data_IF_845537056093
#
_entry.id   IF_845537056093
#
_cell.length_a   1.000
_cell.length_b   1.000
_cell.length_c   1.000
_cell.angle_alpha   90.00
_cell.angle_beta   90.00
_cell.angle_gamma   90.00
#
_symmetry.space_group_name_H-M   'P 1'
#
loop_
_entity.id
_entity.type
_entity.pdbx_description
1 polymer ?
#
# COMPACT_ATOMS: atom_id res chain seq x y z
N UNK A 1 -34.01 12.13 -13.91
CA UNK A 1 -33.66 11.14 -13.24
C UNK A 1 -32.28 10.69 -13.64
N UNK A 2 -32.38 9.92 -14.64
CA UNK A 2 -31.28 8.67 -14.85
C UNK A 2 -30.06 9.23 -15.08
N UNK A 3 -30.15 10.47 -15.74
CA UNK A 3 -28.85 11.96 -16.18
C UNK A 3 -28.50 12.46 -14.92
N UNK A 4 -28.78 12.69 -13.57
CA UNK A 4 -28.58 13.01 -12.48
C UNK A 4 -28.13 11.95 -11.59
N UNK A 5 -28.66 10.69 -11.64
CA UNK A 5 -27.99 9.31 -11.42
C UNK A 5 -26.55 9.38 -11.83
N UNK A 6 -26.27 8.96 -13.01
CA UNK A 6 -25.50 8.54 -13.51
C UNK A 6 -24.36 10.16 -13.23
N UNK A 7 -24.29 11.41 -13.85
CA UNK A 7 -23.83 12.11 -13.11
C UNK A 7 -23.34 11.95 -11.65
N UNK A 8 -23.93 11.78 -10.60
CA UNK A 8 -23.49 11.50 -9.49
C UNK A 8 -22.33 9.82 -9.24
N UNK A 9 -22.97 8.67 -9.82
CA UNK A 9 -22.07 7.75 -10.02
C UNK A 9 -20.60 7.88 -10.86
N UNK A 10 -20.56 8.99 -11.31
CA UNK A 10 -19.61 9.33 -12.45
C UNK A 10 -18.06 9.87 -11.81
N UNK A 11 -18.97 10.51 -10.80
CA UNK A 11 -17.96 11.29 -9.80
C UNK A 11 -16.65 10.90 -9.20
N UNK A 12 -15.64 11.29 -9.58
CA UNK A 12 -14.40 10.52 -9.13
C UNK A 12 -14.55 10.93 -7.24
N UNK A 13 -15.18 12.12 -7.24
CA UNK A 13 -15.14 12.57 -5.58
C UNK A 13 -16.69 11.99 -5.07
N UNK A 14 -17.12 11.21 -5.41
CA UNK A 14 -18.49 10.33 -4.55
C UNK A 14 -17.90 9.65 -3.33
N UNK A 15 -18.40 9.99 -2.41
CA UNK A 15 -17.84 9.81 -1.05
C UNK A 15 -18.78 8.57 -0.63
N UNK A 16 -18.30 7.25 -0.91
CA UNK A 16 -18.82 5.94 -0.14
C UNK A 16 -17.85 5.06 0.46
N UNK A 17 -18.37 4.16 1.38
CA UNK A 17 -17.10 3.65 1.85
C UNK A 17 -16.62 2.02 1.27
N UNK A 18 -17.20 1.87 -0.16
CA UNK A 18 -16.92 1.18 -0.77
C UNK A 18 -17.54 1.08 -2.67
N UNK A 19 -17.00 0.25 -3.26
CA UNK A 19 -17.42 0.05 -5.14
C UNK A 19 -18.54 -0.43 -4.69
N UNK A 20 -18.55 -1.87 -4.11
CA UNK A 20 -19.46 -3.01 -3.81
C UNK A 20 -21.23 -1.76 -3.22
N UNK A 21 -20.95 -0.68 -2.29
CA UNK A 21 -21.98 0.35 -2.42
C UNK A 21 -22.60 0.53 -3.55
N UNK A 22 -22.01 1.27 -4.21
CA UNK A 22 -22.25 2.16 -5.42
C UNK A 22 -23.15 1.46 -6.58
N UNK A 23 -22.39 -0.35 -6.25
CA UNK A 23 -23.15 -1.36 -7.16
C UNK A 23 -24.35 -1.80 -6.71
N UNK A 24 -24.51 -1.66 -5.28
CA UNK A 24 -25.59 -2.12 -4.71
C UNK A 24 -26.97 -1.05 -4.92
N UNK A 25 -26.95 0.36 -4.77
CA UNK A 25 -27.33 1.30 -5.14
C UNK A 25 -27.71 1.63 -6.62
N UNK A 26 -26.67 1.39 -7.48
CA UNK A 26 -27.10 1.26 -8.66
C UNK A 26 -28.17 0.74 -9.19
N UNK A 27 -28.01 -0.67 -8.75
CA UNK A 27 -29.02 -1.85 -9.50
C UNK A 27 -30.15 -1.77 -8.13
N UNK A 28 -30.08 -1.19 -7.31
CA UNK A 28 -31.47 -1.10 -6.58
C UNK A 28 -32.51 -0.04 -7.07
N UNK A 29 -31.61 1.28 -7.86
CA UNK A 29 -32.06 2.51 -8.47
C UNK A 29 -32.98 1.64 -9.97
N UNK A 30 -32.60 0.99 -10.27
CA UNK A 30 -32.96 0.34 -11.85
C UNK A 30 -34.31 -0.69 -11.37
N UNK A 31 -33.92 -1.54 -10.01
CA UNK A 31 -34.91 -2.58 -9.48
C UNK A 31 -36.19 -1.61 -9.33
N UNK A 32 -35.85 -0.99 -8.70
CA UNK A 32 -37.06 0.31 -8.41
C UNK A 32 -38.01 0.26 -9.54
N UNK A 33 -37.69 0.19 -10.76
CA UNK A 33 -38.59 0.83 -12.09
C UNK A 33 -37.86 -0.34 -13.49
N UNK A 34 -37.85 -1.39 -13.26
CA UNK A 34 -36.72 -2.29 -14.36
C UNK A 34 -37.35 -1.97 -15.79
N UNK A 35 -38.78 -1.92 -16.40
CA UNK A 35 -39.13 -1.54 -17.74
C UNK A 35 -38.91 -0.31 -18.38
N UNK A 36 -38.75 0.65 -17.23
CA UNK A 36 -37.89 2.16 -17.85
C UNK A 36 -36.28 1.87 -17.81
N UNK A 37 -36.15 1.45 -17.01
CA UNK A 37 -34.54 1.52 -16.32
C UNK A 37 -33.26 0.75 -17.11
N UNK A 38 -33.86 -0.67 -17.77
CA UNK A 38 -33.20 -1.58 -17.88
C UNK A 38 -32.30 -1.23 -19.00
N UNK A 39 -32.53 -0.24 -20.14
CA UNK A 39 -31.61 0.46 -21.01
C UNK A 39 -30.37 0.95 -20.29
N UNK A 40 -30.42 1.20 -19.41
CA UNK A 40 -29.34 2.51 -18.88
C UNK A 40 -28.81 1.60 -18.03
N UNK A 41 -28.72 0.23 -18.07
CA UNK A 41 -27.66 -0.29 -16.97
C UNK A 41 -26.31 -0.34 -17.40
N UNK A 42 -26.35 -0.32 -19.17
CA UNK A 42 -24.87 -0.33 -19.33
C UNK A 42 -23.99 0.94 -19.04
N UNK A 43 -24.80 1.77 -19.66
CA UNK A 43 -24.15 3.30 -18.79
C UNK A 43 -23.63 3.38 -17.54
N UNK A 44 -24.90 3.29 -16.82
CA UNK A 44 -24.16 2.79 -15.65
C UNK A 44 -23.50 2.09 -14.94
N UNK A 45 -23.42 0.80 -15.20
CA UNK A 45 -21.88 0.07 -14.61
C UNK A 45 -21.08 0.09 -15.21
N UNK A 46 -20.35 1.19 -16.25
CA UNK A 46 -19.43 1.47 -17.12
C UNK A 46 -18.85 2.75 -16.06
N UNK A 47 -19.73 3.37 -14.95
CA UNK A 47 -19.32 4.04 -13.79
C UNK A 47 -19.34 3.35 -12.70
N UNK A 48 -19.46 1.91 -12.55
CA UNK A 48 -19.02 1.01 -10.87
C UNK A 48 -17.87 0.84 -11.10
N UNK A 49 -16.51 1.18 -10.35
CA UNK A 49 -15.48 0.56 -10.61
C UNK A 49 -15.12 -1.28 -10.32
N UNK A 50 -16.25 -1.73 -11.07
CA UNK A 50 -16.04 -3.05 -11.11
C UNK A 50 -14.80 -4.26 -10.71
N UNK A 51 -13.23 -3.18 -11.13
CA UNK A 51 -12.30 -3.90 -10.48
C UNK A 51 -11.93 -3.64 -9.07
N UNK A 52 -12.60 -2.98 -8.13
CA UNK A 52 -12.07 -2.46 -6.76
C UNK A 52 -12.89 -3.18 -6.40
N UNK A 53 -14.00 -4.57 -6.74
CA UNK A 53 -14.86 -5.11 -5.96
C UNK A 53 -13.86 -6.42 -5.61
N UNK A 54 -14.42 -7.05 -4.25
CA UNK A 54 -14.17 -8.37 -4.11
C UNK A 54 -14.38 -9.62 -5.13
N UNK A 55 -13.40 -10.65 -5.26
CA UNK A 55 -13.49 -11.64 -6.01
C UNK A 55 -14.92 -12.36 -5.76
N UNK A 56 -15.49 -12.21 -4.63
CA UNK A 56 -16.44 -13.05 -4.34
C UNK A 56 -17.32 -12.13 -4.40
N UNK A 57 -17.58 -10.89 -4.33
CA UNK A 57 -18.58 -10.19 -4.74
C UNK A 57 -19.33 -10.18 -6.20
N UNK A 58 -18.00 -10.16 -7.09
CA UNK A 58 -18.19 -10.34 -8.60
C UNK A 58 -18.80 -11.55 -9.18
N UNK A 59 -18.23 -12.43 -8.77
CA UNK A 59 -18.76 -14.08 -8.58
C UNK A 59 -20.11 -14.39 -7.88
N UNK A 60 -20.29 -13.70 -7.01
CA UNK A 60 -21.87 -14.02 -6.29
C UNK A 60 -22.97 -13.17 -6.69
N UNK A 61 -22.61 -11.96 -7.12
CA UNK A 61 -23.77 -11.00 -7.43
C UNK A 61 -23.51 -10.28 -8.77
N UNK A 62 -22.52 -10.03 -8.92
CA UNK A 62 -22.08 -9.13 -10.45
C UNK A 62 -22.83 -10.33 -11.59
N UNK A 63 -21.75 -11.49 -11.70
CA UNK A 63 -22.07 -12.88 -12.42
C UNK A 63 -23.59 -13.01 -12.86
N UNK A 64 -23.76 -13.43 -11.37
CA UNK A 64 -25.18 -14.17 -11.31
C UNK A 64 -26.38 -13.25 -11.30
N UNK A 65 -26.45 -11.60 -11.67
CA UNK A 65 -27.49 -10.53 -12.00
C UNK A 65 -28.11 -10.91 -13.66
N UNK A 66 -29.43 -11.10 -13.27
CA UNK A 66 -29.77 -11.29 -14.91
C UNK A 66 -29.52 -9.69 -15.65
N UNK A 67 -29.54 -9.16 -14.77
CA UNK A 67 -29.82 -7.30 -15.34
C UNK A 67 -28.48 -7.01 -16.19
N UNK A 68 -27.43 -7.50 -15.39
CA UNK A 68 -26.18 -7.58 -16.02
C UNK A 68 -25.73 -8.57 -17.13
N UNK A 69 -25.90 -9.68 -17.14
CA UNK A 69 -25.62 -10.52 -17.74
C UNK A 69 -26.57 -10.63 -19.29
N UNK A 70 -27.42 -10.21 -19.08
CA UNK A 70 -28.55 -9.59 -20.76
C UNK A 70 -27.40 -8.53 -21.30
N UNK A 71 -26.86 -7.82 -21.11
CA UNK A 71 -25.80 -6.60 -21.42
C UNK A 71 -24.88 -7.06 -22.25
N UNK A 72 -23.76 -7.61 -23.57
CA UNK A 72 -22.53 -7.42 -23.72
C UNK A 72 -21.35 -6.60 -23.28
N UNK A 73 -22.14 -4.98 -23.23
CA UNK A 73 -20.90 -4.55 -22.62
C UNK A 73 -20.72 -4.84 -20.90
N UNK A 74 -21.76 -5.45 -20.35
CA UNK A 74 -21.50 -5.39 -18.84
C UNK A 74 -20.80 -6.76 -18.78
N UNK A 75 -20.76 -7.84 -19.61
CA UNK A 75 -19.69 -8.94 -19.38
C UNK A 75 -18.16 -8.30 -19.76
N UNK A 76 -18.05 -7.57 -20.56
CA UNK A 76 -16.54 -7.01 -21.09
C UNK A 76 -16.19 -5.91 -19.70
N UNK A 77 -17.09 -5.94 -19.26
CA UNK A 77 -16.63 -4.58 -18.25
C UNK A 77 -16.43 -6.00 -16.86
N UNK A 78 -17.38 -6.89 -16.68
CA UNK A 78 -16.69 -8.13 -15.87
C UNK A 78 -15.65 -8.67 -16.05
N UNK A 79 -15.14 -9.34 -17.21
CA UNK A 79 -14.10 -9.84 -17.63
C UNK A 79 -12.69 -8.49 -17.89
N UNK A 80 -12.74 -7.41 -17.91
CA UNK A 80 -11.81 -6.39 -17.03
C UNK A 80 -11.86 -6.54 -15.91
N UNK A 81 -12.61 -6.39 -15.31
CA UNK A 81 -12.07 -7.10 -13.55
C UNK A 81 -11.59 -8.15 -13.15
N UNK A 82 -12.44 -8.79 -13.81
CA UNK A 82 -11.90 -10.70 -13.81
C UNK A 82 -10.24 -10.83 -14.58
N UNK A 83 -10.22 -9.91 -14.93
CA UNK A 83 -8.68 -9.77 -15.80
C UNK A 83 -7.82 -8.82 -14.50
N UNK A 84 -7.93 -7.91 -14.38
CA UNK A 84 -7.41 -7.46 -12.93
C UNK A 84 -6.57 -7.84 -11.88
N UNK A 85 -7.83 -8.88 -11.21
CA UNK A 85 -7.72 -9.99 -10.69
C UNK A 85 -6.77 -11.17 -10.23
N UNK A 86 -6.97 -11.55 -11.92
CA UNK A 86 -5.97 -12.74 -12.69
C UNK A 86 -4.27 -12.53 -12.58
N UNK A 87 -3.98 -10.76 -13.15
CA UNK A 87 -2.68 -10.35 -13.13
C UNK A 87 -3.03 -9.60 -12.04
N UNK A 88 -2.32 -9.47 -11.53
CA UNK A 88 -1.99 -8.72 -10.45
C UNK A 88 -0.56 -8.15 -11.12
N UNK A 89 0.52 -8.69 -11.53
CA UNK A 89 1.87 -8.08 -11.78
C UNK A 89 1.79 -6.97 -12.96
N UNK A 90 0.34 -7.45 -13.89
CA UNK A 90 -0.21 -6.43 -15.26
C UNK A 90 -1.17 -5.31 -14.72
N UNK A 91 -1.42 -4.98 -13.23
CA UNK A 91 -1.78 -3.92 -12.57
C UNK A 91 -1.49 -2.48 -12.99
N UNK A 92 -0.27 -2.31 -13.05
CA UNK A 92 0.50 -1.27 -13.91
C UNK A 92 -0.25 -0.68 -15.05
N UNK A 93 0.28 -2.18 -16.11
CA UNK A 93 -0.38 -2.23 -17.30
C UNK A 93 -2.16 -1.74 -17.74
N UNK A 94 -2.50 -2.16 -16.89
CA UNK A 94 -4.01 -2.53 -16.93
C UNK A 94 -4.51 -1.03 -16.14
N UNK A 95 -3.67 0.15 -15.97
CA UNK A 95 -4.63 1.27 -14.64
C UNK A 95 -5.00 1.97 -15.78
N UNK A 96 -6.70 2.12 -15.35
CA UNK A 96 -7.21 3.08 -15.88
C UNK A 96 -8.18 4.04 -14.79
N UNK A 97 -9.03 4.63 -15.17
CA UNK A 97 -9.96 5.31 -14.22
C UNK A 97 -11.13 4.71 -13.24
N UNK A 98 -11.29 3.21 -14.04
CA UNK A 98 -12.15 2.15 -12.93
C UNK A 98 -10.90 1.16 -12.02
N UNK A 99 -9.95 1.62 -11.83
CA UNK A 99 -8.98 0.74 -11.50
C UNK A 99 -8.59 1.31 -10.11
N UNK A 100 -8.78 3.03 -9.85
CA UNK A 100 -8.29 3.49 -8.73
C UNK A 100 -9.43 3.63 -7.90
N UNK A 101 -9.43 3.52 -6.54
CA UNK A 101 -10.55 4.09 -5.43
C UNK A 101 -10.50 5.40 -5.66
N UNK A 102 -12.07 5.71 -5.24
CA UNK A 102 -12.49 6.98 -5.76
C UNK A 102 -11.77 8.22 -4.20
N UNK A 103 -11.88 9.41 -4.47
CA UNK A 103 -10.74 10.37 -3.88
C UNK A 103 -11.65 11.35 -3.26
N UNK A 104 -12.67 11.42 -1.78
CA UNK A 104 -13.19 12.69 -1.90
C UNK A 104 -12.64 13.78 -2.55
N UNK A 105 -13.54 15.00 -3.26
CA UNK A 105 -12.83 16.31 -3.28
C UNK A 105 -12.94 17.34 -1.92
N UNK A 106 -11.67 17.50 -1.46
CA UNK A 106 -11.78 17.91 0.04
C UNK A 106 -11.11 17.29 0.99
N UNK A 107 -10.80 15.81 0.93
CA UNK A 107 -10.24 14.94 2.02
C UNK A 107 -8.68 15.55 2.15
N UNK A 108 -8.65 15.66 3.84
CA UNK A 108 -7.66 16.18 3.96
C UNK A 108 -6.63 15.12 4.16
N UNK A 109 -5.16 15.36 3.93
CA UNK A 109 -4.03 14.58 4.16
C UNK A 109 -3.99 14.51 5.90
N UNK A 110 -4.00 13.14 6.43
CA UNK A 110 -3.84 12.75 7.55
C UNK A 110 -2.72 12.02 7.77
N UNK A 111 -1.41 12.37 8.67
CA UNK A 111 -0.30 11.43 9.46
C UNK A 111 -0.54 10.47 10.02
N UNK A 112 -0.49 9.58 10.10
CA UNK A 112 -0.38 8.20 11.24
C UNK A 112 0.67 8.21 11.85
N UNK A 113 1.14 8.10 12.97
CA UNK A 113 1.89 6.88 13.83
C UNK A 113 1.48 5.64 14.40
N UNK A 114 1.94 4.41 14.17
CA UNK A 114 1.64 3.18 14.49
C UNK A 114 2.73 2.46 14.79
N UNK A 115 2.28 2.26 16.31
CA UNK A 115 3.38 1.58 17.13
C UNK A 115 4.60 1.71 17.45
N UNK A 116 5.79 1.20 17.29
CA UNK A 116 6.83 1.79 17.78
C UNK A 116 7.27 1.12 19.49
N UNK A 117 8.53 2.17 19.82
CA UNK A 117 8.87 1.75 21.35
C UNK A 117 9.71 2.56 21.75
N UNK A 118 9.86 2.73 23.00
CA UNK A 118 10.33 3.48 23.93
C UNK A 118 11.07 2.95 25.18
N UNK A 119 11.31 3.23 26.19
CA UNK A 119 12.53 3.03 27.05
C UNK A 119 11.80 2.05 27.73
N UNK A 120 12.52 0.75 27.20
CA UNK A 120 11.24 -0.42 28.46
C UNK A 120 10.19 -1.24 27.71
N UNK A 121 9.72 -0.54 26.45
CA UNK A 121 7.73 -0.67 26.36
C UNK A 121 8.00 -1.02 24.93
N UNK A 122 7.75 -1.62 24.05
CA UNK A 122 6.58 -1.87 23.17
C UNK A 122 5.10 -0.88 22.90
N UNK A 123 4.96 -0.39 21.97
CA UNK A 123 3.50 0.45 21.87
C UNK A 123 2.88 -0.26 20.98
N UNK A 124 1.24 -0.08 20.99
CA UNK A 124 0.32 -0.60 20.32
C UNK A 124 -0.65 0.35 20.09
N UNK A 125 -0.47 1.28 20.95
CA UNK A 125 -1.21 2.55 20.27
C UNK A 125 -0.48 3.45 18.87
N UNK A 126 -1.63 4.04 18.28
CA UNK A 126 -1.68 4.63 17.07
C UNK A 126 -2.30 6.13 17.19
N UNK A 127 -1.26 7.12 17.08
CA UNK A 127 -2.11 8.61 16.64
C UNK A 127 -2.28 8.90 15.61
N UNK A 128 -2.89 10.01 15.16
CA UNK A 128 -3.48 10.32 13.62
C UNK A 128 -3.15 12.15 14.03
N UNK A 129 -2.60 12.60 13.03
CA UNK A 129 -2.19 13.71 12.89
C UNK A 129 -2.95 14.91 11.56
N UNK A 130 -3.77 15.28 12.46
CA UNK A 130 -4.60 16.36 11.00
C UNK A 130 -3.29 17.94 10.73
N UNK A 131 -3.06 18.01 9.49
CA UNK A 131 -2.23 18.94 9.12
C UNK A 131 -2.89 20.13 9.27
N UNK A 132 -4.44 20.14 8.93
CA UNK A 132 -5.35 21.90 9.23
C UNK A 132 -5.36 22.05 10.79
N UNK A 133 -5.25 21.22 11.86
CA UNK A 133 -5.65 21.75 13.02
C UNK A 133 -4.30 21.82 13.94
N UNK A 134 -2.96 20.91 13.35
CA UNK A 134 -1.96 21.04 13.80
C UNK A 134 -1.99 20.82 15.46
N UNK A 135 -2.36 18.99 15.10
CA UNK A 135 -3.12 18.62 16.28
C UNK A 135 -2.75 17.23 15.88
N UNK A 136 -2.73 16.14 17.16
CA UNK A 136 -2.79 14.77 17.23
C UNK A 136 -3.87 14.08 17.72
N UNK A 137 -4.58 13.55 17.49
CA UNK A 137 -5.77 12.53 18.11
C UNK A 137 -4.84 10.75 18.40
N UNK A 138 -5.81 10.43 19.12
CA UNK A 138 -5.70 8.98 19.79
C UNK A 138 -6.76 8.18 18.70
N UNK A 139 -6.20 7.16 17.98
CA UNK A 139 -6.75 5.87 16.92
C UNK A 139 -7.34 4.70 17.54
N UNK A 140 -7.57 3.97 17.19
CA UNK A 140 -7.59 2.85 17.88
C UNK A 140 -6.25 2.07 17.92
N UNK A 141 -5.87 1.24 18.85
CA UNK A 141 -4.65 0.65 18.96
C UNK A 141 -5.00 -0.60 18.33
N UNK A 142 -3.58 -0.90 17.91
CA UNK A 142 -3.72 -2.22 17.11
C UNK A 142 -3.80 -3.43 18.33
N UNK A 143 -3.82 -4.50 17.90
CA UNK A 143 -4.46 -5.58 18.68
C UNK A 143 -2.82 -6.31 19.31
N UNK A 144 -1.59 -6.05 18.35
CA UNK A 144 -0.45 -6.71 19.15
C UNK A 144 0.33 -5.24 18.98
N UNK A 145 1.19 -5.52 20.58
CA UNK A 145 2.18 -4.25 20.26
C UNK A 145 3.30 -4.25 18.95
N UNK A 146 3.75 -3.50 18.44
CA UNK A 146 4.96 -4.11 17.38
C UNK A 146 5.83 -2.55 16.94
N UNK A 147 7.02 -3.19 17.75
CA UNK A 147 7.95 -2.16 17.34
C UNK A 147 9.03 -2.39 15.83
N UNK A 148 9.37 -1.78 14.94
CA UNK A 148 10.23 -2.34 14.20
C UNK A 148 9.38 -2.65 12.98
N UNK A 149 8.12 -1.87 12.47
CA UNK A 149 6.92 -2.58 12.21
C UNK A 149 6.92 -2.11 10.84
N UNK A 150 6.58 -2.48 9.58
CA UNK A 150 6.79 -1.68 8.37
C UNK A 150 5.03 -1.33 8.46
N UNK A 151 4.62 -0.38 7.55
CA UNK A 151 3.64 0.38 7.48
C UNK A 151 3.81 1.07 6.00
N UNK A 152 2.23 0.44 5.51
CA UNK A 152 1.69 0.89 4.53
C UNK A 152 0.96 1.41 4.01
N UNK A 153 -0.08 2.01 3.24
CA UNK A 153 -1.82 2.78 3.18
C UNK A 153 -1.89 2.42 1.69
N UNK A 154 -2.83 1.26 1.49
CA UNK A 154 -3.26 0.58 0.39
C UNK A 154 -5.20 0.68 0.31
N UNK A 155 -5.81 1.40 -0.95
CA UNK A 155 -6.74 0.93 -0.81
C UNK A 155 -7.29 2.16 0.50
N UNK A 156 -7.11 3.25 0.71
CA UNK A 156 -7.66 3.83 2.34
C UNK A 156 -7.53 3.46 3.36
N UNK A 157 -6.67 2.24 3.33
CA UNK A 157 -7.04 1.31 4.70
C UNK A 157 -5.31 1.64 5.03
N UNK A 158 -4.82 1.45 6.17
CA UNK A 158 -3.22 1.28 6.96
C UNK A 158 -3.00 -0.50 7.26
N UNK A 159 -2.19 -0.68 6.41
CA UNK A 159 -1.58 -2.15 6.74
C UNK A 159 0.14 -1.80 7.86
N UNK A 160 -0.23 -2.64 9.03
CA UNK A 160 0.68 -2.62 10.00
C UNK A 160 1.36 -4.48 9.91
N UNK A 161 2.41 -4.89 9.21
CA UNK A 161 2.91 -5.62 8.75
C UNK A 161 4.37 -6.18 9.70
N UNK A 162 4.31 -7.36 9.94
CA UNK A 162 5.38 -7.77 11.30
C UNK A 162 5.97 -6.90 12.34
N UNK A 163 6.86 -6.68 12.75
CA UNK A 163 7.48 -5.91 13.51
C UNK A 163 8.15 -6.98 14.74
N UNK A 164 8.34 -6.30 16.04
CA UNK A 164 8.71 -7.37 17.32
C UNK A 164 7.62 -6.86 18.25
N UNK A 165 7.11 -7.98 19.13
CA UNK A 165 6.25 -7.14 19.97
C UNK A 165 7.06 -7.21 21.58
N UNK A 166 8.41 -7.58 21.52
CA UNK A 166 9.01 -7.69 22.87
C UNK A 166 9.13 -8.47 23.04
N UNK A 167 8.81 -9.98 22.31
CA UNK A 167 9.44 -11.55 22.67
C UNK A 167 9.86 -12.09 21.14
N UNK A 168 9.28 -12.05 20.02
CA UNK A 168 8.51 -12.47 18.88
C UNK A 168 9.22 -11.77 17.69
N UNK A 169 9.68 -11.81 16.69
CA UNK A 169 9.33 -11.08 15.40
C UNK A 169 8.27 -11.84 14.56
N UNK A 170 7.56 -11.10 14.53
CA UNK A 170 5.95 -11.03 13.96
C UNK A 170 5.87 -11.30 12.82
N UNK A 171 5.01 -12.66 12.26
CA UNK A 171 4.42 -12.76 10.72
C UNK A 171 3.22 -11.98 10.31
N UNK A 172 2.60 -12.04 11.04
CA UNK A 172 1.24 -11.45 11.68
C UNK A 172 0.99 -9.81 10.82
N UNK A 173 0.16 -9.78 10.52
CA UNK A 173 -0.36 -8.24 9.69
C UNK A 173 -1.67 -8.17 10.41
N UNK A 174 -2.25 -6.81 10.10
CA UNK A 174 -3.64 -6.12 10.45
C UNK A 174 -3.81 -4.74 9.96
N UNK A 175 -5.12 -4.48 9.41
CA UNK A 175 -5.33 -3.45 8.81
C UNK A 175 -5.85 -2.49 9.73
N UNK A 176 -5.82 -1.51 9.34
CA UNK A 176 -6.83 -0.01 9.81
C UNK A 176 -7.61 0.44 8.93
N UNK A 177 -8.67 0.49 9.60
CA UNK A 177 -10.19 0.99 8.71
C UNK A 177 -10.41 2.57 9.16
N UNK A 178 -9.92 3.93 8.46
CA UNK A 178 -9.87 4.87 9.03
C UNK A 178 -11.69 5.51 9.02
N UNK A 179 -12.44 4.57 8.50
CA UNK A 179 -14.33 5.27 8.74
C UNK A 179 -14.67 4.55 9.74
N UNK A 180 -14.11 3.08 10.34
CA UNK A 180 -14.84 2.30 11.30
C UNK A 180 -14.12 3.03 12.60
N UNK A 181 -12.38 3.49 12.54
CA UNK A 181 -12.01 3.52 13.54
C UNK A 181 -11.35 2.17 14.36
N UNK A 182 -11.04 1.20 13.84
CA UNK A 182 -10.74 -0.66 13.80
C UNK A 182 -9.57 -0.92 13.00
N UNK A 183 -8.99 -1.68 13.81
CA UNK A 183 -7.91 -2.89 13.42
C UNK A 183 -8.88 -4.36 13.30
N UNK A 184 -8.19 -4.94 12.05
CA UNK A 184 -8.85 -5.83 11.86
C UNK A 184 -7.75 -7.16 11.71
N UNK A 185 -7.51 -8.28 12.04
CA UNK A 185 -6.13 -9.13 11.49
C UNK A 185 -6.36 -9.63 10.13
N UNK A 186 -5.21 -9.33 9.11
CA UNK A 186 -5.04 -9.62 8.16
C UNK A 186 -4.06 -11.05 7.45
N UNK A 187 -4.14 -11.85 7.01
CA UNK A 187 -3.37 -13.44 6.36
C UNK A 187 -2.26 -12.84 6.52
N UNK A 188 -1.35 -13.51 7.61
CA UNK A 188 0.07 -13.12 7.95
C UNK A 188 0.81 -13.61 7.14
N UNK A 189 2.11 -13.03 7.11
CA UNK A 189 3.41 -13.45 5.92
C UNK A 189 3.58 -14.79 6.11
N UNK A 190 4.46 -15.54 4.61
CA UNK A 190 5.33 -16.69 5.10
C UNK A 190 6.14 -16.33 5.60
N UNK A 191 6.68 -15.58 6.38
CA UNK A 191 7.80 -14.91 6.89
C UNK A 191 7.54 -14.38 7.99
N UNK A 192 8.32 -14.48 9.29
CA UNK A 192 8.56 -13.57 10.37
C UNK A 192 9.72 -12.31 10.04
N UNK A 193 9.00 -11.38 10.48
CA UNK A 193 9.77 -9.79 9.76
C UNK A 193 9.88 -9.12 10.47
N UNK A 194 10.39 -8.40 11.57
CA UNK A 194 11.25 -7.18 11.80
C UNK A 194 11.79 -5.99 11.14
N UNK A 195 12.26 -5.10 11.79
CA UNK A 195 13.24 -4.45 10.60
C UNK A 195 12.85 -4.31 9.01
N UNK A 196 11.72 -5.05 8.61
CA UNK A 196 11.66 -4.66 7.12
C UNK A 196 11.56 -3.13 6.44
N UNK A 197 11.42 -3.48 5.09
CA UNK A 197 10.97 -2.35 4.81
C UNK A 197 9.30 -2.85 3.68
N UNK A 198 8.38 -1.63 3.86
CA UNK A 198 7.39 -2.28 3.15
C UNK A 198 6.45 -0.81 2.26
N UNK A 199 6.13 -1.23 1.21
CA UNK A 199 5.58 -0.20 0.23
C UNK A 199 4.78 -0.48 -0.29
N UNK A 200 3.52 0.25 -0.65
CA UNK A 200 2.36 -0.15 -1.69
C UNK A 200 2.69 0.03 -3.42
N UNK A 201 2.39 -1.11 -3.89
CA UNK A 201 2.68 -1.01 -5.70
C UNK A 201 1.63 -1.08 -6.16
N UNK A 202 0.97 -0.31 -7.16
CA UNK A 202 0.12 -1.20 -7.92
C UNK A 202 -1.42 -1.72 -7.28
N UNK A 203 -1.66 -1.38 -5.84
CA UNK A 203 -2.56 -1.73 -5.26
C UNK A 203 -2.25 -3.32 -4.47
N UNK A 204 -0.84 -3.56 -4.52
CA UNK A 204 -0.35 -4.63 -3.69
C UNK A 204 0.53 -3.97 -2.68
N UNK A 205 0.86 -4.86 -1.37
CA UNK A 205 1.77 -4.76 -1.03
C UNK A 205 2.75 -5.79 -0.82
N UNK A 206 3.92 -5.14 -0.70
CA UNK A 206 5.39 -5.59 -0.66
C UNK A 206 5.91 -5.35 0.70
N UNK A 207 6.28 -5.96 1.06
CA UNK A 207 7.19 -6.60 1.96
C UNK A 207 8.66 -7.14 2.15
N UNK A 208 9.99 -6.58 1.89
CA UNK A 208 11.32 -6.71 1.69
C UNK A 208 12.26 -6.94 3.17
N UNK A 209 13.16 -7.73 2.95
CA UNK A 209 13.95 -7.77 3.97
C UNK A 209 13.72 -8.12 4.92
N UNK A 210 14.36 -7.04 6.23
CA UNK A 210 13.63 -7.73 7.75
C UNK A 210 14.82 -8.84 8.42
N UNK A 211 14.24 -9.25 9.44
CA UNK A 211 15.03 -10.13 10.44
C UNK A 211 13.93 -10.88 11.16
N UNK A 212 14.12 -12.09 10.98
CA UNK A 212 13.27 -13.28 11.15
C UNK A 212 13.36 -13.72 12.65
N UNK A 213 14.02 -13.30 13.61
CA UNK A 213 14.44 -13.98 14.96
C UNK A 213 15.80 -14.14 14.55
N UNK A 214 16.47 -15.19 13.53
CA UNK A 214 18.21 -15.57 13.80
C UNK A 214 18.96 -15.34 12.52
N UNK A 215 18.07 -14.42 11.03
CA UNK A 215 18.90 -14.40 9.95
C UNK A 215 18.40 -12.99 9.96
N UNK A 216 19.27 -11.87 8.84
CA UNK A 216 18.64 -10.97 8.31
C UNK A 216 18.72 -11.47 6.75
N UNK A 217 17.62 -10.97 6.61
CA UNK A 217 16.68 -11.63 5.13
C UNK A 217 16.98 -10.49 3.75
N UNK A 218 16.71 -11.38 2.80
CA UNK A 218 17.47 -10.73 1.59
C UNK A 218 15.93 -11.17 0.74
N UNK A 219 15.10 -12.50 1.34
CA UNK A 219 13.56 -12.54 0.86
C UNK A 219 12.91 -11.32 0.47
N UNK A 220 11.91 -11.27 -0.33
CA UNK A 220 10.29 -10.36 -0.31
C UNK A 220 9.04 -11.35 -0.91
N UNK A 221 8.06 -10.46 -0.11
CA UNK A 221 6.74 -11.42 -0.57
C UNK A 221 5.83 -9.83 -0.94
N UNK A 222 4.98 -10.55 -1.72
CA UNK A 222 3.94 -9.67 -2.00
C UNK A 222 2.08 -9.66 -1.35
N UNK A 223 1.35 -9.10 -0.97
CA UNK A 223 0.31 -9.11 -0.82
C UNK A 223 -0.26 -8.25 -1.74
N UNK A 224 -1.86 -9.49 -2.01
CA UNK A 224 -2.60 -9.25 -2.63
C UNK A 224 -3.88 -9.16 -2.03
N UNK A 225 -4.99 -7.62 -1.34
CA UNK A 225 -5.89 -7.57 -0.70
C UNK A 225 -7.37 -8.20 -1.03
N UNK A 226 -6.90 -8.45 -2.58
CA UNK A 226 -8.09 -8.69 -3.53
C UNK A 226 -8.42 -10.44 -3.42
N UNK A 227 -7.32 -10.82 -3.00
CA UNK A 227 -7.13 -12.01 -3.30
C UNK A 227 -6.89 -12.72 -1.69
N UNK A 228 -6.08 -12.08 -0.64
CA UNK A 228 -6.20 -11.92 0.70
C UNK A 228 -4.69 -13.44 0.35
N UNK A 229 -3.70 -13.41 -0.61
CA UNK A 229 -2.91 -13.89 -0.34
C UNK A 229 -1.22 -13.05 -0.60
N UNK A 230 -0.98 -13.85 0.06
CA UNK A 230 0.67 -13.53 0.05
C UNK A 230 1.30 -14.63 -1.15
N UNK A 231 2.56 -13.88 -1.62
CA UNK A 231 3.17 -14.87 -3.11
C UNK A 231 4.48 -14.25 -3.01
N UNK A 232 5.88 -15.08 -2.96
CA UNK A 232 7.06 -14.86 -2.93
C UNK A 232 7.34 -13.98 -4.26
N UNK A 233 8.10 -13.04 -4.14
CA UNK A 233 9.28 -12.73 -5.54
C UNK A 233 10.34 -12.80 -5.30
N UNK A 234 11.21 -12.26 -6.36
CA UNK A 234 13.15 -12.45 -6.37
C UNK A 234 13.33 -11.86 -5.32
N UNK A 235 14.18 -12.47 -4.64
CA UNK A 235 15.06 -12.14 -3.60
C UNK A 235 15.72 -10.97 -4.18
N UNK A 236 16.17 -9.94 -2.95
CA UNK A 236 17.27 -9.00 -3.33
C UNK A 236 18.77 -9.34 -3.12
N UNK A 237 19.53 -9.08 -3.86
CA UNK A 237 20.73 -9.79 -4.22
C UNK A 237 21.89 -9.46 -2.32
N UNK A 238 20.99 -8.61 -1.35
CA UNK A 238 21.57 -8.44 -0.53
C UNK A 238 20.53 -8.34 0.50
N UNK A 239 21.30 -8.99 1.59
CA UNK A 239 20.17 -8.97 3.00
C UNK A 239 19.98 -7.66 3.62
N UNK A 240 19.22 -7.45 3.82
CA UNK A 240 18.60 -6.02 4.21
C UNK A 240 18.02 -6.04 5.44
N UNK A 241 18.30 -5.81 6.84
CA UNK A 241 17.77 -5.84 7.76
C UNK A 241 17.58 -4.10 8.16
N UNK A 242 16.85 -3.76 9.07
CA UNK A 242 16.65 -1.83 8.34
C UNK A 242 16.87 -1.45 7.62
N UNK A 243 16.42 -1.73 6.46
CA UNK A 243 15.94 -1.96 5.35
C UNK A 243 14.61 -0.41 4.93
N UNK A 244 14.49 0.40 4.59
CA UNK A 244 13.30 1.10 3.74
C UNK A 244 13.18 0.38 2.41
N UNK A 245 11.46 0.89 2.08
CA UNK A 245 10.98 0.53 0.73
C UNK A 245 10.22 1.39 0.42
N UNK A 246 10.48 2.17 -0.86
CA UNK A 246 9.56 3.09 -1.23
C UNK A 246 9.15 3.06 -3.05
N UNK A 247 8.84 3.49 -3.05
CA UNK A 247 7.49 3.51 -4.60
C UNK A 247 7.83 4.49 -5.29
N UNK A 248 8.92 4.32 -6.39
CA UNK A 248 8.84 5.65 -7.67
C UNK A 248 9.13 5.22 -9.18
N UNK A 249 8.12 5.89 -9.52
CA UNK A 249 7.79 5.50 -11.24
C UNK A 249 7.48 3.59 -11.30
N UNK A 250 7.07 3.37 -10.74
CA UNK A 250 6.05 2.14 -10.98
C UNK A 250 6.95 1.19 -10.65
N UNK A 251 8.25 1.17 -9.40
CA UNK A 251 9.33 0.01 -8.91
C UNK A 251 9.55 0.64 -7.76
N UNK A 252 10.14 -0.63 -6.86
CA UNK A 252 10.58 -0.14 -5.54
C UNK A 252 11.83 -0.55 -5.88
N UNK A 253 12.20 0.42 -4.33
CA UNK A 253 13.51 0.86 -4.25
C UNK A 253 13.85 0.77 -2.92
N UNK A 254 14.43 -0.25 -2.92
CA UNK A 254 15.19 -0.88 -1.01
C UNK A 254 16.20 0.02 -0.98
N UNK A 255 16.35 0.62 0.28
CA UNK A 255 17.08 1.34 0.23
C UNK A 255 17.85 1.24 1.72
N UNK A 256 19.52 1.14 1.68
CA UNK A 256 20.14 0.94 2.60
C UNK A 256 20.12 -0.44 3.71
N UNK A 257 20.46 -0.19 5.05
CA UNK A 257 19.87 -1.35 5.72
C UNK A 257 21.58 -2.15 6.27
N UNK A 258 21.20 -3.25 7.09
CA UNK A 258 22.30 -3.85 7.78
C UNK A 258 22.31 -5.36 6.81
N UNK A 259 23.54 -5.80 6.29
CA UNK A 259 23.54 -7.30 5.67
C UNK A 259 24.02 -8.53 6.98
N UNK A 260 24.16 -8.21 8.25
CA UNK A 260 24.71 -8.79 9.11
C UNK A 260 26.01 -8.77 9.16
N UNK A 261 26.88 -7.47 8.70
CA UNK A 261 28.26 -7.18 8.62
C UNK A 261 28.39 -5.93 8.83
N UNK A 262 27.80 -5.22 7.64
CA UNK A 262 27.95 -3.70 7.64
C UNK A 262 26.97 -3.16 7.16
N UNK A 263 26.92 -2.01 7.66
CA UNK A 263 26.04 -0.77 7.08
C UNK A 263 26.24 -0.21 6.02
N UNK A 264 24.65 -0.94 5.15
CA UNK A 264 24.90 -0.66 3.65
C UNK A 264 24.69 1.16 3.10
N UNK A 265 25.67 1.36 1.87
CA UNK A 265 24.90 2.25 1.39
C UNK A 265 24.54 2.14 -0.05
N UNK A 266 24.41 0.93 -0.51
CA UNK A 266 23.83 -0.11 -1.59
C UNK A 266 22.04 0.43 -1.88
N UNK A 267 21.53 0.54 -3.05
CA UNK A 267 20.16 0.32 -3.35
C UNK A 267 20.03 -0.34 -4.32
N UNK A 268 18.68 -1.23 -4.43
CA UNK A 268 18.16 -1.88 -5.55
C UNK A 268 16.81 -1.66 -5.88
N UNK A 269 16.92 -1.49 -7.16
CA UNK A 269 15.44 -1.55 -7.68
C UNK A 269 14.62 -2.52 -8.31
N UNK A 270 13.38 -2.98 -8.09
CA UNK A 270 12.78 -4.30 -8.57
C UNK A 270 11.76 -3.82 -9.42
N UNK A 271 11.54 -4.17 -10.32
CA UNK A 271 10.59 -3.78 -11.44
C UNK A 271 9.90 -5.29 -11.40
N UNK A 272 8.54 -5.20 -11.12
CA UNK A 272 7.46 -5.96 -11.14
C UNK A 272 6.83 -6.58 -12.07
N UNK A 273 7.46 -5.77 -13.65
CA UNK A 273 6.87 -7.05 -14.67
C UNK A 273 7.60 -8.47 -14.97
N UNK A 274 9.39 -7.79 -14.58
CA UNK A 274 10.20 -9.06 -15.07
C UNK A 274 10.40 -9.85 -13.31
N UNK A 275 9.84 -9.47 -12.20
CA UNK A 275 10.05 -9.93 -11.33
C UNK A 275 11.57 -9.82 -10.85
N UNK A 276 12.02 -8.91 -11.34
CA UNK A 276 14.30 -8.80 -10.88
C UNK A 276 14.38 -7.36 -9.93
N UNK A 277 15.55 -7.81 -9.18
CA UNK A 277 16.30 -6.30 -8.40
C UNK A 277 17.35 -6.18 -9.38
N UNK A 278 17.47 -5.08 -9.00
CA UNK A 278 18.63 -4.67 -10.34
C UNK A 278 19.29 -3.50 -9.33
N UNK A 279 20.84 -3.60 -9.04
CA UNK A 279 21.43 -2.40 -8.71
C UNK A 279 21.95 -0.91 -8.93
N UNK A 280 21.41 -0.07 -8.22
CA UNK A 280 21.39 1.14 -8.59
C UNK A 280 22.71 2.14 -8.16
N UNK A 281 22.57 3.38 -8.35
CA UNK A 281 23.21 4.08 -7.68
C UNK A 281 23.28 4.34 -6.10
N UNK A 282 24.57 3.94 -5.75
CA UNK A 282 25.01 3.74 -4.30
C UNK A 282 24.64 5.31 -3.60
N UNK A 283 23.67 5.56 -2.34
CA UNK A 283 24.06 6.48 -1.31
C UNK A 283 25.49 7.17 -1.11
N UNK A 284 25.37 8.70 -1.06
CA UNK A 284 26.41 9.45 -0.83
C UNK A 284 27.56 8.67 0.93
N UNK A 285 26.33 8.36 2.08
CA UNK A 285 26.29 7.38 3.24
C UNK A 285 25.65 6.49 2.87
N UNK A 286 26.37 5.49 4.19
CA UNK A 286 25.85 4.50 4.93
C UNK A 286 24.80 4.72 5.58
N UNK A 287 23.09 3.77 5.39
CA UNK A 287 22.22 4.29 6.34
C UNK A 287 21.37 2.97 6.88
N UNK A 288 21.60 2.48 7.86
CA UNK A 288 20.05 1.93 8.75
C UNK A 288 18.68 2.50 9.52
N UNK A 289 17.76 2.08 9.27
CA UNK A 289 16.87 2.53 9.85
C UNK A 289 16.82 4.00 9.61
N UNK A 290 16.76 4.62 8.55
CA UNK A 290 16.45 5.86 7.80
C UNK A 290 14.91 6.09 7.39
N UNK A 291 14.36 7.15 7.85
CA UNK A 291 13.11 7.61 6.81
C UNK A 291 13.72 8.14 5.42
N UNK A 292 12.73 7.23 4.44
CA UNK A 292 12.84 7.05 3.07
C UNK A 292 11.18 7.33 2.60
N UNK A 293 11.27 8.66 1.46
CA UNK A 293 10.31 8.81 0.93
C UNK A 293 10.15 9.46 0.13
N UNK A 294 9.43 9.62 -1.13
CA UNK A 294 9.33 10.34 -2.47
C UNK A 294 8.63 11.12 -2.47
N UNK A 295 9.24 12.72 -2.92
CA UNK A 295 8.45 13.96 -3.14
C UNK A 295 9.13 14.55 -4.54
N UNK A 296 8.18 14.65 -5.24
CA UNK A 296 8.11 15.44 -6.77
C UNK A 296 8.93 14.65 -7.74
N UNK A 297 8.87 13.30 -7.60
CA UNK A 297 9.43 12.68 -8.40
C UNK A 297 10.70 11.80 -8.20
N UNK A 298 11.36 12.31 -6.68
CA UNK A 298 12.36 12.25 -6.34
C UNK A 298 12.49 11.28 -4.70
N UNK A 299 13.53 10.25 -4.85
CA UNK A 299 13.43 9.24 -3.74
C UNK A 299 14.40 10.13 -2.73
N UNK A 300 13.95 10.58 -1.26
CA UNK A 300 14.63 11.45 -0.41
C UNK A 300 14.78 9.99 0.74
N UNK A 301 16.23 9.87 1.58
CA UNK A 301 16.75 9.66 2.96
C UNK A 301 17.27 10.07 3.54
N UNK A 302 16.21 10.69 4.75
CA UNK A 302 16.62 11.56 5.77
C UNK A 302 17.06 10.42 7.21
N UNK A 303 18.69 11.19 7.59
CA UNK A 303 19.04 10.23 8.96
C UNK A 303 19.30 9.49 8.93
N UNK A 304 19.14 8.16 9.68
CA UNK A 304 19.45 6.56 9.88
C UNK A 304 20.89 6.86 11.01
N UNK A 305 21.08 5.37 10.92
CA UNK A 305 22.72 5.21 11.34
C UNK A 305 23.62 4.76 10.50
N UNK A 306 24.95 5.12 10.41
CA UNK A 306 25.82 4.66 9.11
C UNK A 306 26.76 3.45 9.97
N UNK A 307 26.82 2.90 11.29
CA UNK A 307 27.39 2.58 12.36
C UNK A 307 28.76 3.53 13.15
N UNK A 308 28.42 4.16 13.26
CA UNK A 308 29.40 5.15 13.63
C UNK A 308 28.78 6.47 14.47
N UNK A 309 27.47 7.02 13.97
CA UNK A 309 26.84 8.46 14.52
C UNK A 309 25.58 8.00 13.65
N UNK A 310 24.43 8.72 14.57
CA UNK A 310 22.76 8.71 14.19
C UNK A 310 23.68 10.31 13.17
N UNK A 311 22.51 10.29 12.22
CA UNK A 311 22.93 11.23 10.93
C UNK A 311 21.45 11.78 11.40
N UNK A 312 22.01 13.15 11.08
CA UNK A 312 20.72 14.25 10.82
C UNK A 312 20.92 14.32 8.65
N UNK A 313 21.99 14.19 8.36
CA UNK A 313 22.23 14.18 7.11
C UNK A 313 21.04 13.83 5.86
N UNK A 314 20.69 14.62 4.93
CA UNK A 314 19.04 13.82 4.18
C UNK A 314 20.20 13.82 2.30
N UNK A 315 19.64 12.85 1.60
CA UNK A 315 20.13 12.91 0.28
C UNK A 315 19.07 12.18 -0.87
N UNK A 316 19.11 13.15 -2.15
CA UNK A 316 18.23 12.84 -2.88
C UNK A 316 18.24 11.84 -3.70
N UNK A 317 17.94 11.10 -4.59
CA UNK A 317 18.07 10.42 -5.87
C UNK A 317 17.38 10.93 -6.69
N UNK A 318 18.00 11.10 -7.64
CA UNK A 318 17.15 11.54 -9.36
C UNK A 318 17.14 10.63 -10.03
N UNK A 319 16.08 9.81 -10.78
CA UNK A 319 16.17 8.23 -11.53
C UNK A 319 16.44 8.78 -12.97
N UNK A 320 16.27 9.69 -13.33
CA UNK A 320 17.08 10.22 -14.59
C UNK A 320 18.30 10.24 -15.18
N UNK A 321 18.76 10.81 -13.80
CA UNK A 321 20.47 10.54 -13.81
C UNK A 321 21.11 9.45 -13.01
N UNK A 322 20.64 8.51 -12.20
CA UNK A 322 21.09 7.28 -11.40
C UNK A 322 22.21 8.08 -10.84
N UNK A 323 21.72 9.24 -10.45
CA UNK A 323 22.68 10.14 -9.31
C UNK A 323 22.12 10.65 -7.91
N UNK A 324 22.68 10.47 -6.62
CA UNK A 324 22.38 10.78 -5.45
C UNK A 324 23.15 12.43 -5.39
N UNK A 325 22.03 13.55 -4.54
CA UNK A 325 22.83 14.48 -4.22
C UNK A 325 22.34 14.67 -2.66
N UNK A 326 23.22 15.23 -2.03
CA UNK A 326 23.41 16.18 -0.43
C UNK A 326 21.73 17.22 -0.57
N UNK A 327 21.08 17.52 0.32
CA UNK A 327 20.13 18.10 0.44
C UNK A 327 20.49 18.89 1.85
N UNK A 328 19.37 20.06 2.23
CA UNK A 328 19.45 20.40 3.50
C UNK A 328 19.51 19.21 4.95
N UNK A 329 20.04 19.23 6.14
CA UNK A 329 20.08 18.20 7.06
C UNK A 329 18.92 18.72 7.66
N UNK A 330 18.42 17.70 8.76
CA UNK A 330 17.56 17.74 9.40
C UNK A 330 17.98 18.38 11.18
N UNK A 331 17.39 19.23 11.17
CA UNK A 331 17.52 19.88 12.97
C UNK A 331 18.05 18.61 13.74
N UNK A 332 17.87 17.33 13.79
CA UNK A 332 17.63 16.55 14.91
C UNK A 332 18.31 15.09 13.96
N UNK A 333 19.51 15.01 14.81
CA UNK A 333 19.60 13.48 14.21
C UNK A 333 18.24 12.53 14.48
N UNK A 334 18.06 11.46 13.55
CA UNK A 334 17.30 10.72 13.71
C UNK A 334 18.07 9.17 12.93
#
# INVERSE_FOLDING_TARGET
PALQVLDLISSDSLNVPSEEEVYRAVLSWVKHDVDSRRQHVPRLMKCVRLPLLSRDFLMSNVDTELLVRHHSECKDLLIEALKYHLMPEQRGVLSNSRTRPRRCEGASTVLFAVGGGSLFAIHGDCEAYDTRTDRWHMVASMSTRRARVGVAAIGNKLYAVGGYDGTSDLATVESYDPVTNSWQPEVSMGTRRSCLGVAALHGLLYAAGGYDGASCLNSAERYDPLTGTWTSIAAMSTRRRYVRVATLEGNLYAVGGYDSSSHLATVEKYEPQINTWTPIANMLSRRSSAGVAVLEGMLYVAGGNDGTSCLNSVERYNPKTNTWESVAPMNIRR
#
